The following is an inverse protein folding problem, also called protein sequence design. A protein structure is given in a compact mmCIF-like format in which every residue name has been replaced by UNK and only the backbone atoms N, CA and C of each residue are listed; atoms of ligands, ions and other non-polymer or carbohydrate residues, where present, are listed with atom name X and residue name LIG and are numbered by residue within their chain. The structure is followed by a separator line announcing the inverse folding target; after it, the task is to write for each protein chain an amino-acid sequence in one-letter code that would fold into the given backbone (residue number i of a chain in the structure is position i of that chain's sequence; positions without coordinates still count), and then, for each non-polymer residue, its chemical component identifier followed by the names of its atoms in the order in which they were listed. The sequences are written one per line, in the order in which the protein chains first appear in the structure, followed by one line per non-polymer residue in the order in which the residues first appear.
data_IF_592925095051
#
_entry.id   IF_592925095051
#
_cell.length_a   1.000
_cell.length_b   1.000
_cell.length_c   1.000
_cell.angle_alpha   90.00
_cell.angle_beta   90.00
_cell.angle_gamma   90.00
#
_symmetry.space_group_name_H-M   'P 1'
#
loop_
_entity.id
_entity.type
_entity.pdbx_description
1 polymer ?
#
# COMPACT_ATOMS: atom_id res chain seq x y z
N UNK A 1 17.72 39.96 -32.15
CA UNK A 1 18.86 39.12 -33.06
C UNK A 1 19.85 39.59 -34.03
N UNK A 2 20.70 39.33 -33.96
CA UNK A 2 21.97 39.98 -35.10
C UNK A 2 21.30 39.74 -36.20
N UNK A 3 22.08 40.22 -37.03
CA UNK A 3 21.66 40.40 -38.28
C UNK A 3 22.36 38.84 -38.90
N UNK A 4 22.49 38.54 -38.62
CA UNK A 4 23.81 37.05 -39.40
C UNK A 4 23.03 36.16 -39.15
N UNK A 5 22.40 36.16 -37.97
CA UNK A 5 21.10 34.88 -37.36
C UNK A 5 19.88 35.31 -38.38
N UNK A 6 19.35 36.31 -38.62
CA UNK A 6 17.87 36.46 -39.57
C UNK A 6 18.70 36.15 -40.79
N UNK A 7 19.72 36.15 -41.60
CA UNK A 7 20.06 35.70 -43.04
C UNK A 7 20.47 34.14 -42.29
N UNK A 8 20.82 33.72 -41.51
CA UNK A 8 20.97 32.45 -41.90
C UNK A 8 19.40 31.32 -42.06
N UNK A 9 18.75 32.24 -40.85
CA UNK A 9 17.75 31.71 -40.66
C UNK A 9 16.32 31.87 -42.67
N UNK A 10 16.52 32.91 -42.67
CA UNK A 10 15.98 33.08 -44.14
C UNK A 10 16.70 32.24 -44.67
N UNK A 11 17.99 31.71 -45.03
CA UNK A 11 18.29 30.94 -46.17
C UNK A 11 17.81 29.45 -45.36
N UNK A 12 17.80 28.76 -44.58
CA UNK A 12 17.36 27.47 -44.03
C UNK A 12 15.79 27.69 -44.29
N UNK A 13 14.80 28.31 -44.25
CA UNK A 13 13.76 28.24 -44.87
C UNK A 13 13.16 28.55 -46.09
N UNK A 14 14.10 29.06 -47.01
CA UNK A 14 14.38 29.51 -47.97
C UNK A 14 14.52 28.01 -48.88
N UNK A 15 15.39 27.06 -48.50
CA UNK A 15 15.94 26.04 -48.49
C UNK A 15 14.71 24.98 -48.08
N UNK A 16 13.91 24.78 -47.81
CA UNK A 16 12.84 24.19 -47.87
C UNK A 16 12.69 23.90 -46.17
N UNK A 17 13.47 24.00 -45.12
CA UNK A 17 13.10 23.88 -43.92
C UNK A 17 11.87 24.49 -43.30
N UNK A 18 11.23 23.76 -42.57
CA UNK A 18 9.84 23.96 -41.73
C UNK A 18 9.94 24.00 -40.46
N UNK A 19 10.20 23.58 -40.00
CA UNK A 19 10.24 23.69 -38.40
C UNK A 19 11.46 24.36 -37.92
N UNK A 20 11.08 24.99 -36.80
CA UNK A 20 11.21 25.89 -35.84
C UNK A 20 12.39 25.73 -35.12
N UNK A 21 11.91 24.51 -34.52
CA UNK A 21 12.90 23.82 -33.28
C UNK A 21 14.23 23.74 -33.89
N UNK A 22 15.28 23.82 -32.64
CA UNK A 22 16.65 23.36 -33.04
C UNK A 22 16.60 21.74 -33.07
N UNK A 23 17.69 21.77 -34.84
CA UNK A 23 18.11 19.98 -35.10
C UNK A 23 18.61 19.77 -33.79
N UNK A 24 18.53 18.48 -33.30
CA UNK A 24 19.08 17.25 -32.47
C UNK A 24 20.83 18.20 -32.85
N UNK A 25 21.54 18.42 -31.74
CA UNK A 25 22.88 18.78 -32.22
C UNK A 25 23.49 17.56 -32.14
N UNK A 26 24.31 17.13 -32.75
CA UNK A 26 25.37 16.07 -32.51
C UNK A 26 26.24 16.19 -31.32
N UNK A 27 26.28 16.01 -30.05
CA UNK A 27 26.82 16.72 -29.18
C UNK A 27 28.09 15.56 -29.20
N UNK A 28 29.15 15.19 -28.14
CA UNK A 28 29.80 14.53 -28.05
C UNK A 28 28.99 13.23 -27.23
N UNK A 29 29.16 12.30 -27.78
CA UNK A 29 28.48 10.95 -27.31
C UNK A 29 29.33 10.31 -26.43
N UNK A 30 28.38 10.81 -25.31
CA UNK A 30 28.84 10.27 -23.82
C UNK A 30 29.47 8.81 -23.76
N UNK A 31 30.73 8.27 -23.89
CA UNK A 31 31.28 7.21 -24.61
C UNK A 31 31.03 5.67 -22.96
N UNK A 32 30.71 6.87 -22.12
CA UNK A 32 30.03 5.58 -20.80
C UNK A 32 28.80 4.85 -20.95
N UNK A 33 27.76 5.45 -21.93
CA UNK A 33 26.32 4.90 -22.17
C UNK A 33 25.83 4.44 -23.67
N UNK A 34 27.35 3.24 -24.06
CA UNK A 34 26.93 2.76 -24.82
C UNK A 34 25.65 1.86 -24.15
N UNK A 35 25.17 1.31 -25.31
CA UNK A 35 24.52 -0.01 -25.40
C UNK A 35 25.22 -1.28 -25.07
N UNK A 36 26.98 -1.23 -25.12
CA UNK A 36 27.42 -2.46 -24.94
C UNK A 36 27.54 -2.21 -23.24
N UNK A 37 28.11 -1.89 -22.95
CA UNK A 37 28.24 -0.94 -21.12
C UNK A 37 26.96 -1.22 -20.18
N UNK A 38 25.45 -0.77 -21.67
CA UNK A 38 24.21 -1.03 -20.39
C UNK A 38 24.18 -2.68 -20.44
N UNK A 39 24.21 -3.34 -21.37
CA UNK A 39 24.45 -4.91 -21.41
C UNK A 39 25.14 -5.66 -20.60
N UNK A 40 26.56 -4.91 -19.94
CA UNK A 40 27.34 -5.70 -18.88
C UNK A 40 27.28 -5.37 -17.68
N UNK A 41 26.38 -3.50 -17.34
CA UNK A 41 25.78 -3.30 -16.44
C UNK A 41 24.52 -4.80 -15.71
N UNK A 42 24.08 -4.63 -17.10
CA UNK A 42 22.70 -6.00 -16.52
C UNK A 42 23.03 -7.30 -16.07
N UNK A 43 24.13 -7.93 -16.66
CA UNK A 43 24.33 -8.51 -16.41
C UNK A 43 25.51 -8.70 -14.95
N UNK A 44 26.02 -7.95 -14.73
CA UNK A 44 26.80 -7.91 -13.47
C UNK A 44 25.17 -7.49 -12.47
N UNK A 45 25.00 -6.85 -11.86
CA UNK A 45 23.35 -6.93 -11.39
C UNK A 45 22.73 -8.49 -11.60
N UNK A 46 22.60 -8.68 -12.97
CA UNK A 46 22.30 -10.30 -12.62
C UNK A 46 22.88 -11.44 -12.01
N UNK A 47 24.16 -11.54 -12.02
CA UNK A 47 25.15 -12.37 -11.32
C UNK A 47 24.92 -12.24 -9.84
N UNK A 48 24.75 -10.65 -9.50
CA UNK A 48 25.28 -10.17 -8.23
C UNK A 48 24.10 -9.20 -7.69
N UNK A 49 23.47 -9.90 -6.90
CA UNK A 49 22.03 -8.76 -7.01
C UNK A 49 22.81 -7.58 -5.64
N UNK A 50 23.84 -7.55 -4.93
CA UNK A 50 24.07 -6.41 -4.46
C UNK A 50 25.22 -6.06 -4.50
N UNK A 51 25.44 -5.96 -5.74
CA UNK A 51 26.47 -5.39 -6.33
C UNK A 51 26.42 -3.81 -6.12
N UNK A 52 26.93 -3.15 -5.38
CA UNK A 52 27.60 -1.16 -5.96
C UNK A 52 27.49 -0.72 -7.29
N UNK A 53 26.88 0.79 -6.99
CA UNK A 53 27.33 1.70 -8.15
C UNK A 53 28.75 1.51 -8.15
N UNK A 54 29.68 1.72 -7.04
CA UNK A 54 31.16 2.00 -7.11
C UNK A 54 31.66 0.61 -7.74
N UNK A 55 31.76 -0.42 -7.43
CA UNK A 55 32.06 -1.79 -8.57
C UNK A 55 31.34 -1.62 -10.00
N UNK A 56 30.75 -1.23 -10.11
CA UNK A 56 30.35 -1.09 -11.72
C UNK A 56 30.86 -0.42 -12.40
N UNK A 57 31.20 1.50 -11.63
CA UNK A 57 31.65 2.29 -11.94
C UNK A 57 33.35 1.79 -12.23
N UNK A 58 33.85 1.46 -11.61
CA UNK A 58 35.23 0.54 -11.46
C UNK A 58 35.48 -0.43 -12.37
N UNK A 59 34.96 -1.40 -12.65
CA UNK A 59 34.94 -2.20 -13.73
C UNK A 59 34.37 -1.57 -15.01
N UNK A 60 33.73 -0.84 -15.35
CA UNK A 60 33.54 -0.15 -16.95
C UNK A 60 34.18 0.79 -16.68
N UNK A 61 34.93 1.41 -16.18
CA UNK A 61 35.99 1.85 -16.18
C UNK A 61 35.06 3.80 -16.39
N UNK A 62 33.97 4.05 -15.82
CA UNK A 62 32.92 4.90 -15.58
C UNK A 62 33.00 5.67 -14.52
N UNK A 63 32.38 6.90 -14.66
CA UNK A 63 32.11 7.64 -13.46
C UNK A 63 31.25 7.19 -12.70
N UNK A 64 30.90 7.26 -11.40
CA UNK A 64 29.95 7.01 -10.76
C UNK A 64 28.74 7.59 -10.92
N UNK A 65 28.39 8.41 -11.30
CA UNK A 65 27.21 9.27 -11.64
C UNK A 65 26.43 8.60 -13.40
N UNK A 66 27.67 8.13 -14.05
CA UNK A 66 26.97 7.40 -15.11
C UNK A 66 26.71 6.38 -14.68
N UNK A 67 27.38 5.36 -14.11
CA UNK A 67 27.14 3.86 -13.20
C UNK A 67 25.65 4.35 -12.64
N UNK A 68 25.37 4.84 -11.75
CA UNK A 68 24.15 5.43 -11.45
C UNK A 68 23.16 5.64 -12.15
N UNK A 69 23.14 6.99 -13.23
CA UNK A 69 22.26 6.84 -14.29
C UNK A 69 21.62 5.70 -15.34
N UNK A 70 22.58 5.08 -15.45
CA UNK A 70 22.80 3.67 -16.16
C UNK A 70 21.51 2.89 -15.75
N UNK A 71 21.81 2.52 -14.39
CA UNK A 71 21.17 1.48 -13.01
C UNK A 71 19.83 2.33 -13.27
N UNK A 72 19.61 3.14 -12.81
CA UNK A 72 18.29 3.78 -12.33
C UNK A 72 17.57 4.14 -13.80
N UNK A 73 18.14 4.97 -14.49
CA UNK A 73 17.31 5.80 -15.58
C UNK A 73 16.76 5.43 -16.70
N UNK A 74 18.37 4.36 -17.00
CA UNK A 74 18.49 3.07 -18.37
C UNK A 74 17.69 1.76 -18.11
N UNK A 75 18.05 1.53 -17.09
CA UNK A 75 17.88 -0.52 -16.91
C UNK A 75 16.22 0.07 -15.98
N UNK A 76 16.13 1.35 -15.44
CA UNK A 76 15.17 0.98 -14.32
C UNK A 76 15.10 0.27 -13.03
N UNK A 77 15.92 -0.29 -12.32
CA UNK A 77 16.75 -1.21 -11.09
C UNK A 77 16.55 -0.21 -10.11
N UNK A 78 16.15 -0.48 -8.77
CA UNK A 78 15.64 0.58 -7.83
C UNK A 78 16.26 -0.78 -6.59
N UNK A 79 17.04 0.51 -5.84
CA UNK A 79 17.58 -0.44 -4.54
C UNK A 79 16.14 -1.01 -3.49
N UNK A 80 16.17 -2.04 -3.10
CA UNK A 80 15.52 -2.52 -1.91
C UNK A 80 16.02 -3.58 -0.99
N UNK A 81 15.76 -2.81 0.35
CA UNK A 81 16.46 -3.57 1.50
C UNK A 81 16.38 -4.92 1.45
N UNK A 82 17.01 -5.29 2.05
CA UNK A 82 17.32 -6.90 2.19
C UNK A 82 15.97 -6.94 3.61
N UNK A 83 15.49 -7.99 3.60
CA UNK A 83 14.60 -8.25 4.77
C UNK A 83 15.01 -9.07 5.48
N UNK A 84 15.16 -9.20 6.70
CA UNK A 84 15.33 -9.40 7.93
C UNK A 84 14.57 -11.19 8.14
N UNK A 85 15.26 -12.08 8.71
CA UNK A 85 15.88 -13.70 7.76
C UNK A 85 16.25 -14.09 10.01
N UNK A 86 15.24 -14.72 10.56
CA UNK A 86 15.92 -14.83 11.75
C UNK A 86 17.09 -16.15 12.02
N UNK A 87 16.91 -16.65 11.34
CA UNK A 87 17.65 -17.95 11.07
C UNK A 87 18.50 -18.51 9.66
N UNK A 88 19.35 -19.01 9.17
CA UNK A 88 19.99 -19.87 8.89
C UNK A 88 19.31 -21.18 9.04
N UNK A 89 18.50 -21.48 7.43
CA UNK A 89 17.51 -22.87 7.23
C UNK A 89 19.20 -23.99 7.24
N UNK A 90 18.96 -25.36 7.88
CA UNK A 90 19.32 -25.96 7.07
C UNK A 90 18.76 -26.48 6.36
N UNK A 91 19.63 -27.62 5.54
CA UNK A 91 18.46 -28.63 4.49
C UNK A 91 17.69 -29.80 5.42
N UNK A 92 17.83 -29.81 6.39
CA UNK A 92 17.08 -31.03 7.48
C UNK A 92 15.80 -29.86 8.02
N UNK A 93 16.13 -28.78 8.28
CA UNK A 93 15.27 -27.81 8.61
C UNK A 93 14.22 -27.56 7.68
N UNK A 94 15.01 -27.29 6.52
CA UNK A 94 13.75 -26.88 5.26
C UNK A 94 12.81 -27.92 4.99
N UNK A 95 13.43 -29.36 5.13
CA UNK A 95 12.60 -30.71 4.48
C UNK A 95 11.49 -30.57 5.77
N UNK A 96 11.78 -30.17 7.10
CA UNK A 96 11.07 -30.42 7.90
C UNK A 96 10.12 -29.55 8.30
N UNK A 97 10.58 -28.20 8.09
CA UNK A 97 9.10 -27.72 7.53
C UNK A 97 8.25 -27.53 5.99
N UNK A 98 8.77 -28.39 5.06
CA UNK A 98 8.50 -28.45 3.90
C UNK A 98 7.05 -29.85 4.70
N UNK A 99 7.61 -30.54 5.09
CA UNK A 99 6.72 -31.44 5.86
C UNK A 99 5.75 -30.99 7.15
N UNK A 100 5.46 -29.90 8.15
CA UNK A 100 5.10 -29.41 9.03
C UNK A 100 3.61 -28.64 7.95
N UNK A 101 4.65 -28.13 6.84
CA UNK A 101 3.62 -27.02 5.87
C UNK A 101 2.75 -28.27 5.00
N UNK A 102 2.74 -29.31 4.60
CA UNK A 102 1.83 -30.50 3.59
C UNK A 102 1.08 -30.87 4.76
N UNK A 103 1.55 -31.36 6.09
CA UNK A 103 0.55 -31.85 7.09
C UNK A 103 -0.25 -31.15 7.41
N UNK A 104 -0.05 -29.31 7.33
CA UNK A 104 -0.91 -28.72 7.69
C UNK A 104 -2.00 -28.40 6.77
N UNK A 105 -1.54 -28.61 5.30
CA UNK A 105 -2.25 -28.32 4.87
C UNK A 105 -3.49 -29.74 4.64
N UNK A 106 -2.95 -30.76 4.48
CA UNK A 106 -3.71 -31.73 4.85
C UNK A 106 -4.71 -31.48 6.07
N UNK A 107 -4.33 -31.35 6.90
CA UNK A 107 -5.73 -31.02 8.39
C UNK A 107 -6.45 -29.94 8.19
N UNK A 108 -5.69 -28.92 7.06
CA UNK A 108 -6.84 -28.22 6.61
C UNK A 108 -8.00 -28.85 5.78
N UNK A 109 -7.81 -29.38 4.70
CA UNK A 109 -8.47 -30.12 4.05
C UNK A 109 -9.47 -30.99 4.43
N UNK A 110 -8.89 -31.88 5.32
CA UNK A 110 -9.36 -32.96 6.97
C UNK A 110 -10.93 -32.34 7.59
N UNK A 111 -10.11 -30.96 8.01
CA UNK A 111 -11.34 -30.15 8.93
C UNK A 111 -12.69 -29.50 8.44
N UNK A 112 -12.00 -29.25 6.85
CA UNK A 112 -13.26 -28.85 5.51
C UNK A 112 -14.12 -29.66 5.78
N UNK A 113 -13.32 -30.99 5.19
CA UNK A 113 -14.13 -32.71 5.11
C UNK A 113 -15.16 -32.96 6.31
N UNK A 114 -14.60 -33.02 7.44
CA UNK A 114 -15.27 -32.91 8.53
C UNK A 114 -16.48 -31.92 8.98
N UNK A 115 -16.26 -30.98 8.10
CA UNK A 115 -17.39 -29.75 8.83
C UNK A 115 -17.65 -28.90 9.92
N UNK A 116 -15.58 -29.21 10.20
CA UNK A 116 -15.57 -28.56 11.52
C UNK A 116 -15.11 -26.76 11.03
N UNK A 117 -15.71 -25.85 11.83
CA UNK A 117 -14.96 -24.56 11.35
C UNK A 117 -14.13 -23.92 12.46
N UNK A 118 -12.78 -24.11 11.77
CA UNK A 118 -11.76 -23.40 12.77
C UNK A 118 -11.86 -21.86 12.89
N UNK A 119 -12.50 -21.86 13.84
CA UNK A 119 -12.79 -20.27 14.87
C UNK A 119 -11.78 -19.82 15.03
N UNK A 120 -11.74 -18.75 14.55
CA UNK A 120 -10.71 -17.65 14.78
C UNK A 120 -9.94 -17.52 16.18
N UNK A 121 -8.50 -17.67 16.41
CA UNK A 121 -8.25 -17.34 17.77
C UNK A 121 -8.82 -15.98 18.22
N UNK A 122 -10.25 -15.88 19.13
CA UNK A 122 -10.46 -15.08 19.33
C UNK A 122 -9.23 -13.73 20.15
N UNK A 123 -8.87 -12.50 19.54
CA UNK A 123 -7.91 -11.92 20.35
C UNK A 123 -8.90 -11.86 22.25
N UNK A 124 -7.46 -12.53 23.32
CA UNK A 124 -8.51 -11.87 24.46
C UNK A 124 -8.71 -10.79 25.26
N UNK A 125 -8.22 -9.86 24.16
CA UNK A 125 -8.33 -8.10 24.72
C UNK A 125 -10.10 -7.85 23.75
N UNK A 126 -9.76 -8.67 22.32
CA UNK A 126 -11.27 -8.15 21.80
C UNK A 126 -12.45 -8.99 22.39
N UNK A 127 -12.43 -10.03 23.14
CA UNK A 127 -13.74 -10.38 24.11
C UNK A 127 -13.96 -9.90 25.17
N UNK A 128 -12.83 -9.14 25.84
CA UNK A 128 -13.12 -8.38 26.82
C UNK A 128 -13.64 -6.95 26.54
N UNK A 129 -13.17 -6.43 25.58
CA UNK A 129 -14.23 -5.06 25.11
C UNK A 129 -15.30 -5.59 24.70
N UNK A 130 -15.59 -6.57 23.54
CA UNK A 130 -16.63 -7.04 23.27
C UNK A 130 -17.70 -7.03 24.67
N UNK A 131 -17.24 -7.75 25.40
CA UNK A 131 -18.04 -7.94 26.68
C UNK A 131 -18.25 -6.92 27.88
N UNK A 132 -17.56 -6.09 27.96
CA UNK A 132 -17.90 -4.63 28.08
C UNK A 132 -18.74 -3.88 27.89
N UNK A 133 -18.77 -3.68 26.28
CA UNK A 133 -19.03 -3.51 25.20
C UNK A 133 -21.20 -3.78 25.56
N UNK A 134 -21.19 -4.94 25.58
CA UNK A 134 -22.75 -5.61 25.80
C UNK A 134 -23.24 -5.10 27.31
N UNK A 135 -22.26 -5.44 28.47
CA UNK A 135 -22.57 -4.92 29.77
C UNK A 135 -23.15 -3.62 29.98
N UNK A 136 -22.19 -2.58 29.04
CA UNK A 136 -22.70 -1.10 29.12
C UNK A 136 -24.29 -1.11 28.33
N UNK A 137 -24.32 -1.73 27.05
CA UNK A 137 -25.82 -2.09 26.61
C UNK A 137 -26.86 -2.38 27.26
N UNK A 138 -26.87 -3.41 27.99
CA UNK A 138 -27.77 -3.86 29.15
C UNK A 138 -28.45 -3.22 30.18
N UNK A 139 -27.34 -2.23 30.72
CA UNK A 139 -27.25 -1.07 31.81
C UNK A 139 -27.82 0.44 31.10
N UNK A 140 -28.12 0.44 29.85
CA UNK A 140 -28.32 1.68 29.32
C UNK A 140 -30.16 1.14 28.97
N UNK A 141 -30.42 -0.02 28.19
CA UNK A 141 -31.58 -0.62 28.27
C UNK A 141 -32.71 -0.61 29.51
N UNK A 142 -31.84 -1.03 30.08
CA UNK A 142 -32.38 -0.96 31.62
C UNK A 142 -33.08 0.17 32.31
N UNK A 143 -32.00 1.56 32.18
CA UNK A 143 -32.42 3.08 32.15
C UNK A 143 -33.41 3.52 31.60
N UNK A 144 -33.54 3.23 30.59
CA UNK A 144 -34.40 3.87 29.50
C UNK A 144 -35.72 2.98 29.69
N UNK A 145 -35.99 1.60 30.12
CA UNK A 145 -36.92 0.88 30.31
C UNK A 145 -37.43 1.62 32.05
N UNK A 146 -36.50 2.21 32.52
CA UNK A 146 -37.02 2.63 33.80
C UNK A 146 -37.43 4.18 33.48
N UNK A 147 -37.19 5.12 32.48
CA UNK A 147 -38.11 6.08 32.63
C UNK A 147 -39.25 6.13 31.54
N UNK A 148 -39.55 5.32 31.13
CA UNK A 148 -40.57 5.02 30.33
C UNK A 148 -41.90 4.81 31.14
N UNK A 149 -41.44 3.78 31.90
CA UNK A 149 -42.32 3.71 33.66
C UNK A 149 -42.73 4.87 33.96
N UNK A 150 -42.12 5.74 34.49
CA UNK A 150 -41.89 7.09 35.03
C UNK A 150 -42.74 7.74 34.50
N UNK A 151 -42.67 8.19 33.16
CA UNK A 151 -43.62 8.60 32.38
C UNK A 151 -45.26 8.48 32.45
N UNK A 152 -45.13 7.50 32.41
CA UNK A 152 -46.84 6.99 32.62
C UNK A 152 -47.98 7.27 34.18
N UNK A 153 -47.40 8.31 34.38
CA UNK A 153 -47.65 8.56 36.00
C UNK A 153 -48.44 10.05 36.12
N UNK A 154 -48.62 10.85 34.84
CA UNK A 154 -48.97 11.87 34.83
C UNK A 154 -50.24 12.24 33.73
N UNK A 155 -51.38 11.15 33.58
CA UNK A 155 -52.03 11.28 32.43
C UNK A 155 -54.19 11.01 33.09
N UNK A 156 -54.17 10.80 34.03
CA UNK A 156 -55.52 10.47 35.23
C UNK A 156 -55.83 11.72 36.17
N UNK A 157 -56.23 13.19 35.39
CA UNK A 157 -56.19 13.77 36.26
C UNK A 157 -57.81 13.82 35.60
N UNK A 158 -59.08 12.97 36.01
CA UNK A 158 -60.54 12.90 35.68
C UNK A 158 -61.08 14.72 36.27
N UNK A 159 -61.83 15.29 35.40
CA UNK A 159 -62.47 16.60 35.89
C UNK A 159 -63.71 16.32 36.25
N UNK A 160 -63.71 16.53 37.57
CA UNK A 160 -65.05 16.56 38.89
C UNK A 160 -66.15 16.96 37.73
N UNK A 161 -67.51 16.72 37.53
CA UNK A 161 -68.49 16.92 37.07
C UNK A 161 -69.58 18.05 38.21
N UNK A 162 -69.29 19.11 38.04
CA UNK A 162 -70.42 20.26 38.66
C UNK A 162 -71.57 19.74 38.42
N UNK A 163 -71.97 19.56 40.02
CA UNK A 163 -73.29 19.04 39.67
C UNK A 163 -74.43 20.48 40.01
N UNK A 164 -75.22 21.21 39.19
CA UNK A 164 -76.24 22.61 38.96
C UNK A 164 -76.93 21.76 40.28
N UNK A 165 -77.31 22.77 41.30
CA UNK A 165 -78.36 22.97 42.00
C UNK A 165 -79.63 23.44 41.19
N UNK A 166 -80.95 22.57 41.61
CA UNK A 166 -82.24 23.22 41.13
C UNK A 166 -82.69 24.44 41.72
N UNK A 167 -83.43 25.48 40.70
CA UNK A 167 -83.76 26.36 41.37
C UNK A 167 -85.58 26.98 40.72
N UNK A 168 -86.37 26.68 42.23
CA UNK A 168 -87.19 26.87 41.90
C UNK A 168 -87.65 28.00 41.30
N UNK A 169 -88.83 27.82 40.32
CA UNK A 169 -89.70 29.34 40.42
C UNK A 169 -90.67 29.00 39.13
#
# INVERSE_FOLDING_TARGET
MSKQKVRRWCRTFSDGRQQVEDIPRAGRTLTATTDANVGKVDDMIRANRRITIDEVAEELGISHERAQNIIHDILRYRKVSARWVPRQLTATHQEHLVEIAEQANILDQQIEAWGLSRKPLENPFQVILNKKAQKKSQENDGATNQMHSKRARMDDVTPCSNKVPDSDS
#
